data_IF_059125834146
#
_entry.id   IF_059125834146
#
_cell.length_a   1.000
_cell.length_b   1.000
_cell.length_c   1.000
_cell.angle_alpha   90.00
_cell.angle_beta   90.00
_cell.angle_gamma   90.00
#
_symmetry.space_group_name_H-M   'P 1'
#
loop_
_entity.id
_entity.type
_entity.pdbx_description
1 polymer ?
#
# COMPACT_ATOMS: atom_id res chain seq x y z
N UNK A 1 16.25 -10.49 -17.32
CA UNK A 1 15.00 -10.23 -16.53
C UNK A 1 13.97 -8.87 -16.10
N UNK A 2 12.51 -9.03 -16.19
CA UNK A 2 11.90 -7.95 -15.53
C UNK A 2 12.30 -7.37 -14.49
N UNK A 3 12.80 -6.12 -14.27
CA UNK A 3 12.95 -5.75 -13.11
C UNK A 3 11.37 -5.13 -12.06
N UNK A 4 10.77 -5.62 -11.32
CA UNK A 4 9.77 -5.31 -10.66
C UNK A 4 9.89 -3.76 -9.93
N UNK A 5 9.35 -2.88 -10.53
CA UNK A 5 9.31 -1.52 -9.25
C UNK A 5 7.91 -1.23 -8.42
N UNK A 6 8.32 -0.83 -7.37
CA UNK A 6 7.74 -0.24 -6.67
C UNK A 6 6.51 0.88 -7.06
N UNK A 7 5.07 0.73 -7.24
CA UNK A 7 4.52 1.91 -8.01
C UNK A 7 4.36 3.26 -6.55
N UNK A 8 4.81 3.37 -5.23
CA UNK A 8 4.76 4.30 -4.97
C UNK A 8 5.68 4.62 -4.83
N UNK A 9 7.34 4.25 -4.50
CA UNK A 9 8.36 4.60 -4.09
C UNK A 9 9.06 4.65 -5.48
N UNK A 10 8.96 4.24 -6.01
CA UNK A 10 9.83 4.03 -7.51
C UNK A 10 10.70 2.90 -7.49
N UNK A 11 10.94 2.92 -6.57
CA UNK A 11 12.51 1.93 -5.95
C UNK A 11 12.42 0.27 -6.57
N UNK A 12 13.38 0.06 -6.86
CA UNK A 12 13.52 -1.31 -7.97
C UNK A 12 13.73 -2.34 -6.46
N UNK A 13 12.63 -3.74 -6.36
CA UNK A 13 12.36 -4.91 -5.99
C UNK A 13 13.44 -5.81 -6.07
N UNK A 14 14.51 -5.52 -5.21
CA UNK A 14 15.23 -6.43 -5.70
C UNK A 14 14.87 -8.66 -5.15
N UNK A 15 15.20 -9.22 -6.05
CA UNK A 15 14.47 -10.67 -5.39
C UNK A 15 13.15 -10.62 -5.54
N UNK A 16 12.38 -10.28 -6.28
CA UNK A 16 10.77 -10.02 -5.60
C UNK A 16 10.30 -11.60 -5.36
N UNK A 17 9.84 -11.55 -3.99
CA UNK A 17 8.79 -13.41 -3.94
C UNK A 17 7.92 -12.26 -3.61
N UNK A 18 6.52 -12.80 -4.14
CA UNK A 18 5.12 -12.38 -3.66
C UNK A 18 5.24 -12.63 -1.99
N UNK A 19 4.28 -11.52 -1.71
CA UNK A 19 3.75 -11.68 0.04
C UNK A 19 4.51 -11.85 1.09
N UNK A 20 6.14 -11.32 0.51
CA UNK A 20 7.12 -11.55 1.32
C UNK A 20 7.97 -10.13 1.15
N UNK A 21 8.27 -9.73 -0.17
CA UNK A 21 8.87 -8.32 -0.38
C UNK A 21 8.45 -7.38 -1.65
N UNK A 22 7.47 -7.87 -2.36
CA UNK A 22 6.30 -7.46 -2.83
C UNK A 22 5.15 -7.97 -2.45
N UNK A 23 4.33 -7.21 -2.54
CA UNK A 23 2.73 -7.01 -2.46
C UNK A 23 1.68 -6.58 -3.81
N UNK A 24 1.09 -7.28 -4.03
CA UNK A 24 0.21 -6.81 -5.31
C UNK A 24 -1.65 -6.77 -4.97
N UNK A 25 -1.72 -5.46 -4.86
CA UNK A 25 -3.32 -5.00 -4.64
C UNK A 25 -3.68 -4.47 -5.24
N UNK A 26 -4.52 -4.85 -5.63
CA UNK A 26 -5.76 -4.84 -7.03
C UNK A 26 -4.42 -4.59 -8.16
N UNK A 27 -4.20 -3.04 -8.61
CA UNK A 27 -3.09 -3.21 -9.83
C UNK A 27 -1.85 -2.73 -9.56
N UNK A 28 -1.51 -2.71 -8.37
CA UNK A 28 -0.56 -1.67 -7.94
C UNK A 28 0.81 -2.67 -7.51
N UNK A 29 1.42 -2.70 -7.25
CA UNK A 29 3.04 -3.71 -6.92
C UNK A 29 3.62 -2.57 -5.24
N UNK A 30 3.55 -2.98 -4.49
CA UNK A 30 4.09 -2.70 -3.07
C UNK A 30 4.93 -3.25 -2.96
N UNK A 31 6.26 -2.25 -2.38
CA UNK A 31 7.48 -2.83 -2.04
C UNK A 31 7.47 -3.32 -0.33
N UNK A 32 8.01 -3.90 0.63
CA UNK A 32 7.62 -4.37 1.86
C UNK A 32 7.59 -3.01 2.96
N UNK A 33 8.35 -2.00 2.69
CA UNK A 33 8.16 -0.97 3.30
C UNK A 33 7.16 -0.15 3.22
N UNK A 34 6.45 0.15 1.85
CA UNK A 34 5.87 0.83 1.31
C UNK A 34 4.27 0.27 1.74
N UNK A 35 4.08 -1.43 1.51
CA UNK A 35 2.94 -1.86 2.04
C UNK A 35 2.77 -1.85 4.04
N UNK A 36 4.02 -1.31 4.89
CA UNK A 36 3.63 -1.13 6.20
C UNK A 36 3.57 0.31 6.02
N UNK A 37 3.81 1.19 5.50
CA UNK A 37 3.54 2.75 5.93
C UNK A 37 1.74 2.75 5.69
N UNK A 38 1.48 2.03 4.36
CA UNK A 38 0.29 2.15 4.35
C UNK A 38 -0.92 1.58 5.13
N UNK A 39 -0.32 0.06 5.84
CA UNK A 39 -0.90 -0.21 7.16
C UNK A 39 -0.90 0.86 8.29
N UNK A 40 0.22 1.17 8.78
CA UNK A 40 0.64 1.89 9.75
C UNK A 40 -0.34 3.44 9.52
N UNK A 41 -1.30 3.79 8.36
CA UNK A 41 -1.64 4.89 8.13
C UNK A 41 -3.25 4.36 8.42
N UNK A 42 -3.34 3.38 7.93
CA UNK A 42 -4.89 3.06 7.97
C UNK A 42 -5.65 2.25 9.33
N UNK A 43 -4.44 1.62 10.09
CA UNK A 43 -5.09 0.83 11.10
C UNK A 43 -5.81 1.98 11.96
N UNK A 44 -5.35 3.04 12.27
CA UNK A 44 -5.81 4.12 14.09
C UNK A 44 -7.43 4.19 12.99
N UNK A 45 -7.02 4.41 11.43
CA UNK A 45 -8.51 5.04 10.79
C UNK A 45 -9.67 4.11 11.41
N UNK A 46 -9.50 2.80 10.36
CA UNK A 46 -10.06 0.82 10.42
C UNK A 46 -10.82 1.11 11.64
N UNK A 47 -9.56 1.60 13.22
CA UNK A 47 -10.35 0.97 14.86
C UNK A 47 -10.85 2.05 14.83
N UNK A 48 -11.10 3.08 14.27
CA UNK A 48 -12.39 4.00 14.80
C UNK A 48 -13.10 3.64 13.90
N UNK A 49 -13.31 2.98 13.34
CA UNK A 49 -14.68 2.83 12.40
C UNK A 49 -15.38 2.10 13.11
N UNK A 50 -16.99 2.38 13.63
CA UNK A 50 -17.41 1.37 13.78
C UNK A 50 -19.43 1.74 13.45
N UNK A 51 -20.03 0.70 12.80
CA UNK A 51 -19.96 -0.35 12.93
C UNK A 51 -18.34 -0.71 11.45
N UNK A 52 -17.45 -1.83 11.60
CA UNK A 52 -16.78 -1.94 10.33
C UNK A 52 -17.47 -2.07 8.98
N UNK A 53 -16.94 -1.93 7.94
CA UNK A 53 -17.88 -2.50 6.53
C UNK A 53 -16.17 -2.85 5.69
N UNK A 54 -16.19 -3.92 5.38
CA UNK A 54 -15.30 -4.13 4.18
C UNK A 54 -15.03 -3.19 2.82
N UNK A 55 -15.97 -3.23 2.19
CA UNK A 55 -16.31 -2.18 1.05
C UNK A 55 -15.97 -0.63 1.32
N UNK A 56 -16.42 -0.24 2.65
CA UNK A 56 -15.60 0.77 2.92
C UNK A 56 -13.98 1.13 3.14
N UNK A 57 -13.52 -0.48 3.42
CA UNK A 57 -11.96 -0.45 3.78
C UNK A 57 -11.21 -0.52 2.52
N UNK A 58 -11.69 -1.13 1.32
CA UNK A 58 -11.18 -0.92 0.14
C UNK A 58 -11.45 -0.42 -0.27
N UNK A 59 -12.63 0.86 -0.06
CA UNK A 59 -12.16 2.20 -0.95
C UNK A 59 -11.20 2.83 -0.43
N UNK A 60 -11.16 2.70 1.37
CA UNK A 60 -10.30 3.80 1.83
C UNK A 60 -8.62 3.54 1.64
N UNK A 61 -8.23 2.15 1.44
CA UNK A 61 -6.93 1.50 1.13
C UNK A 61 -6.50 1.85 -0.27
N UNK A 62 -7.41 1.73 -1.26
CA UNK A 62 -7.05 1.98 -2.66
C UNK A 62 -7.13 3.53 -2.81
N UNK A 63 -8.07 4.26 -2.43
CA UNK A 63 -7.89 5.85 -1.55
C UNK A 63 -6.40 6.31 -1.55
N UNK A 64 -6.24 5.81 -0.22
CA UNK A 64 -4.74 5.95 0.20
C UNK A 64 -3.44 5.39 -0.92
N UNK A 65 -3.65 4.47 -1.60
CA UNK A 65 -2.19 4.14 -2.20
C UNK A 65 -2.55 4.82 -3.38
N UNK A 66 -3.46 4.94 -4.32
CA UNK A 66 -3.32 6.57 -5.18
C UNK A 66 -3.16 7.30 -5.16
N UNK A 67 -3.32 8.21 -3.90
CA UNK A 67 -2.68 9.21 -3.13
C UNK A 67 -1.01 9.13 -2.96
N UNK A 68 -0.45 8.49 -2.63
CA UNK A 68 0.75 7.72 -2.13
C UNK A 68 1.63 7.56 -3.58
N UNK A 69 0.95 7.10 -4.94
CA UNK A 69 1.48 6.81 -6.26
C UNK A 69 2.08 8.51 -6.63
N UNK A 70 0.85 8.97 -6.46
CA UNK A 70 1.32 10.85 -6.85
C UNK A 70 2.62 11.50 -6.03
N UNK A 71 2.28 11.04 -4.91
CA UNK A 71 3.27 11.67 -3.98
C UNK A 71 4.30 11.35 -3.55
N UNK A 72 4.61 9.70 -4.13
CA UNK A 72 5.94 8.86 -3.82
C UNK A 72 6.29 8.27 -2.25
N UNK A 73 4.68 8.81 -1.73
CA UNK A 73 5.05 8.31 -0.03
C UNK A 73 3.38 7.99 0.57
N UNK A 74 3.35 7.51 1.66
CA UNK A 74 2.26 7.73 2.50
C UNK A 74 2.79 8.52 3.28
N UNK A 75 1.09 9.49 3.72
CA UNK A 75 1.73 10.49 4.45
C UNK A 75 1.09 10.12 5.81
N UNK A 76 2.35 10.59 6.58
CA UNK A 76 1.93 10.43 8.02
C UNK A 76 0.47 11.19 8.50
N UNK A 77 -0.37 10.70 8.91
CA UNK A 77 -1.50 11.54 9.62
C UNK A 77 -0.64 12.47 10.76
#
# INVERSE_FOLDING_TARGET
MKTLVCDVCKRAIQNPVKDRNYFHIENRDLCEPCKDQLELVLKPIVRAKHPFNYEWYERLMMDSIEKAVVKGKFGTA
#
